data_IF_751472355166
#
_entry.id   IF_751472355166
#
_cell.length_a   1.000
_cell.length_b   1.000
_cell.length_c   1.000
_cell.angle_alpha   90.00
_cell.angle_beta   90.00
_cell.angle_gamma   90.00
#
_symmetry.space_group_name_H-M   'P 1'
#
loop_
_entity.id
_entity.type
_entity.pdbx_description
1 polymer ?
#
# COMPACT_ATOMS: atom_id res chain seq x y z
N UNK A 1 10.46 12.53 25.71
CA UNK A 1 9.48 13.64 25.14
C UNK A 1 9.31 13.52 23.77
N UNK A 2 7.92 13.31 23.69
CA UNK A 2 7.37 13.28 22.12
C UNK A 2 6.99 15.18 22.07
N UNK A 3 7.60 15.05 21.21
CA UNK A 3 7.70 16.67 20.65
C UNK A 3 6.14 17.09 20.94
N UNK A 4 4.95 16.45 20.06
CA UNK A 4 3.63 16.67 19.71
C UNK A 4 3.29 16.91 21.02
N UNK A 5 3.31 16.08 22.45
CA UNK A 5 2.87 16.42 23.67
C UNK A 5 3.31 17.90 23.94
N UNK A 6 4.32 17.83 23.70
CA UNK A 6 5.03 19.29 24.17
C UNK A 6 4.59 20.48 23.26
N UNK A 7 4.14 20.30 22.28
CA UNK A 7 3.46 21.25 21.75
C UNK A 7 2.02 22.17 21.99
N UNK A 8 1.16 21.12 22.59
CA UNK A 8 -0.18 20.66 23.03
C UNK A 8 0.41 21.81 24.38
N UNK A 9 1.05 21.29 25.60
CA UNK A 9 1.54 21.83 26.31
C UNK A 9 2.05 23.32 26.47
N UNK A 10 2.73 23.86 25.37
CA UNK A 10 3.14 25.03 24.93
C UNK A 10 2.32 26.14 24.06
N UNK A 11 0.83 25.56 23.84
CA UNK A 11 -0.34 26.56 23.42
C UNK A 11 -0.28 26.09 21.89
N UNK A 12 0.30 25.03 21.21
CA UNK A 12 -0.21 24.98 20.05
C UNK A 12 -1.46 24.11 19.76
N UNK A 13 -2.45 25.44 19.37
CA UNK A 13 -3.56 24.89 18.79
C UNK A 13 -4.52 23.96 18.39
N UNK A 14 -3.07 23.04 17.34
CA UNK A 14 -3.37 22.12 16.36
C UNK A 14 -3.84 20.65 16.57
N UNK A 15 -3.33 20.41 17.94
CA UNK A 15 -2.72 18.92 18.12
C UNK A 15 -3.85 18.31 17.98
N UNK A 16 -5.14 18.55 18.30
CA UNK A 16 -6.72 17.83 17.83
C UNK A 16 -6.82 18.20 16.54
N UNK A 17 -6.61 19.00 15.92
CA UNK A 17 -6.94 18.93 14.38
C UNK A 17 -5.95 18.14 13.42
N UNK A 18 -4.39 17.84 14.11
CA UNK A 18 -3.68 17.27 13.18
C UNK A 18 -3.91 15.29 13.78
N UNK A 19 -4.30 15.63 15.55
CA UNK A 19 -4.96 13.49 15.37
C UNK A 19 -5.86 13.52 14.88
N UNK A 20 -7.04 14.07 14.06
CA UNK A 20 -8.28 13.64 13.72
C UNK A 20 -7.63 13.41 12.07
N UNK A 21 -6.74 14.33 11.81
CA UNK A 21 -5.85 14.40 10.44
C UNK A 21 -5.31 12.93 9.86
N UNK A 22 -4.81 12.60 11.31
CA UNK A 22 -3.36 11.51 11.40
C UNK A 22 -4.50 10.20 11.28
N UNK A 23 -5.41 10.14 12.40
CA UNK A 23 -6.58 9.08 12.00
C UNK A 23 -7.18 8.64 10.47
N UNK A 24 -7.49 9.95 9.94
CA UNK A 24 -8.35 9.47 8.79
C UNK A 24 -7.37 9.37 7.68
N UNK A 25 -5.83 9.91 7.75
CA UNK A 25 -5.15 9.25 7.13
C UNK A 25 -4.57 7.83 7.17
N UNK A 26 -4.83 7.20 8.69
CA UNK A 26 -4.43 5.86 8.51
C UNK A 26 -5.70 4.41 8.19
N UNK A 27 -6.47 5.09 8.00
CA UNK A 27 -8.03 4.11 7.39
C UNK A 27 -7.91 4.87 6.10
N UNK A 28 -7.57 5.51 5.46
CA UNK A 28 -7.31 5.60 3.94
C UNK A 28 -6.09 4.67 3.54
N UNK A 29 -4.99 4.30 4.13
CA UNK A 29 -3.79 3.99 4.05
C UNK A 29 -4.14 2.28 4.00
N UNK A 30 -5.24 2.04 5.48
CA UNK A 30 -5.44 0.56 5.34
C UNK A 30 -6.08 0.17 4.15
N UNK A 31 -7.05 1.08 3.84
CA UNK A 31 -7.92 0.21 2.48
C UNK A 31 -6.94 0.48 1.15
N UNK A 32 -6.21 1.37 1.30
CA UNK A 32 -5.42 1.19 0.18
C UNK A 32 -4.49 -0.34 0.57
N UNK A 33 -3.94 -0.38 1.06
CA UNK A 33 -2.77 -1.41 1.12
C UNK A 33 -3.48 -2.62 1.45
N UNK A 34 -4.76 -2.79 1.44
CA UNK A 34 -5.79 -3.71 1.22
C UNK A 34 -5.86 -4.12 0.06
N UNK A 35 -6.21 -3.10 -1.16
CA UNK A 35 -6.64 -3.08 -2.32
C UNK A 35 -5.41 -3.70 -2.47
N UNK A 36 -4.56 -3.17 -2.83
CA UNK A 36 -2.68 -3.67 -2.97
C UNK A 36 -2.49 -5.03 -2.95
N UNK A 37 -2.93 -5.46 -1.92
CA UNK A 37 -2.83 -6.89 -0.86
C UNK A 37 -3.58 -7.54 -2.17
N UNK A 38 -4.60 -7.94 -2.59
CA UNK A 38 -5.49 -8.40 -3.38
C UNK A 38 -5.26 -8.28 -4.47
N UNK A 39 -4.96 -7.22 -5.16
CA UNK A 39 -4.72 -7.11 -6.90
C UNK A 39 -3.33 -7.79 -6.55
N UNK A 40 -2.11 -7.78 -6.05
CA UNK A 40 -1.26 -8.40 -5.84
C UNK A 40 -1.15 -10.16 -5.79
N UNK A 41 -2.28 -10.73 -5.12
CA UNK A 41 -2.85 -12.14 -4.97
C UNK A 41 -3.49 -12.44 -6.36
N UNK A 42 -4.06 -11.55 -7.05
CA UNK A 42 -4.68 -12.07 -7.93
C UNK A 42 -3.60 -12.07 -9.58
N UNK A 43 -2.84 -11.17 -9.66
CA UNK A 43 -1.67 -11.21 -10.28
C UNK A 43 -0.92 -12.39 -10.57
N UNK A 44 -0.39 -12.57 -8.83
CA UNK A 44 -0.02 -14.46 -8.87
C UNK A 44 -0.67 -15.21 -9.42
N UNK A 45 -1.67 -14.95 -9.18
CA UNK A 45 -2.51 -16.72 -9.62
C UNK A 45 -2.96 -16.04 -11.15
N UNK A 46 -2.84 -14.90 -11.87
CA UNK A 46 -3.11 -15.04 -12.75
C UNK A 46 -1.89 -15.56 -13.92
N UNK A 47 -0.37 -14.91 -13.04
CA UNK A 47 0.48 -15.61 -13.80
C UNK A 47 0.99 -17.14 -13.71
N UNK A 48 0.62 -17.83 -12.71
CA UNK A 48 0.76 -19.32 -12.42
C UNK A 48 -0.73 -19.64 -13.71
N UNK A 49 -1.70 -19.32 -13.75
CA UNK A 49 -2.86 -19.57 -14.92
C UNK A 49 -2.04 -19.67 -15.98
N UNK A 50 -1.37 -18.70 -16.56
CA UNK A 50 -0.54 -18.09 -17.58
C UNK A 50 0.63 -19.14 -17.68
N UNK A 51 1.29 -19.20 -17.10
CA UNK A 51 2.04 -21.07 -17.00
C UNK A 51 1.33 -21.72 -17.43
N UNK A 52 0.92 -22.35 -16.81
CA UNK A 52 -0.32 -23.14 -17.31
C UNK A 52 -0.58 -23.42 -18.90
N UNK A 53 -0.95 -22.21 -19.53
CA UNK A 53 -1.55 -22.24 -20.84
C UNK A 53 -0.33 -21.85 -21.59
N UNK A 54 0.61 -21.05 -21.33
CA UNK A 54 1.64 -20.65 -22.96
C UNK A 54 2.86 -20.97 -22.68
N UNK A 55 2.99 -21.64 -21.69
CA UNK A 55 4.67 -22.49 -21.06
C UNK A 55 5.71 -21.92 -22.18
N UNK A 56 5.48 -22.78 -23.42
CA UNK A 56 6.37 -22.72 -24.36
C UNK A 56 6.80 -21.21 -25.09
N UNK A 57 5.67 -20.47 -24.84
CA UNK A 57 5.69 -19.33 -25.41
C UNK A 57 6.53 -17.96 -24.55
N UNK A 58 6.49 -18.32 -22.83
CA UNK A 58 6.81 -17.23 -21.95
C UNK A 58 8.18 -17.45 -22.25
N UNK A 59 9.07 -18.58 -22.94
CA UNK A 59 10.11 -18.50 -22.71
C UNK A 59 10.74 -17.42 -24.32
N UNK A 60 9.85 -17.28 -25.00
CA UNK A 60 10.35 -16.43 -25.96
C UNK A 60 9.77 -14.71 -25.88
N UNK A 61 9.24 -14.66 -24.88
CA UNK A 61 9.02 -13.29 -24.09
C UNK A 61 9.82 -12.90 -23.08
N UNK A 62 10.63 -13.91 -22.65
CA UNK A 62 11.44 -13.59 -21.57
C UNK A 62 12.36 -12.63 -22.06
N UNK A 63 13.33 -12.78 -22.77
CA UNK A 63 14.38 -11.25 -23.59
C UNK A 63 13.88 -10.01 -23.83
N UNK A 64 12.57 -10.20 -23.87
CA UNK A 64 11.93 -8.58 -23.94
C UNK A 64 11.29 -8.15 -22.66
N UNK A 65 11.06 -8.60 -21.74
CA UNK A 65 10.55 -8.48 -20.59
C UNK A 65 11.64 -7.27 -19.47
N UNK A 66 11.48 -6.77 -18.80
CA UNK A 66 12.53 -5.36 -18.38
C UNK A 66 12.04 -5.55 -16.80
#
# INVERSE_FOLDING_TARGET
>A
CLLGSLSKEVGWAHYDTIKELEEKRKQRSLVAYEKRKQLAKLRLKAEKAAEERLGSQIDVLSPIKY
#
